data_IF_562431482226
#
_entry.id   IF_562431482226
#
_cell.length_a   1.000
_cell.length_b   1.000
_cell.length_c   1.000
_cell.angle_alpha   90.00
_cell.angle_beta   90.00
_cell.angle_gamma   90.00
#
_symmetry.space_group_name_H-M   'P 1'
#
loop_
_entity.id
_entity.type
_entity.pdbx_description
1 polymer ?
#
# COMPACT_ATOMS: atom_id res chain seq x y z
N UNK A 1 30.35 -34.28 22.48
CA UNK A 1 30.43 -32.96 22.50
C UNK A 1 29.05 -31.74 22.73
N UNK A 2 29.31 -31.23 24.22
CA UNK A 2 27.96 -30.15 24.03
C UNK A 2 27.23 -29.42 23.54
N UNK A 3 25.92 -29.73 22.90
CA UNK A 3 25.49 -28.85 21.88
C UNK A 3 25.28 -27.13 22.87
N UNK A 4 26.76 -26.53 23.28
CA UNK A 4 25.84 -25.28 23.45
C UNK A 4 24.89 -24.91 22.65
N UNK A 5 23.52 -24.59 22.79
CA UNK A 5 22.37 -24.00 22.16
C UNK A 5 23.38 -22.42 21.90
N UNK A 6 22.83 -22.66 20.38
CA UNK A 6 23.81 -21.85 19.52
C UNK A 6 22.86 -20.12 19.59
N UNK A 7 23.12 -19.07 20.33
CA UNK A 7 22.09 -18.03 20.16
C UNK A 7 22.78 -16.84 19.07
N UNK A 8 22.15 -16.93 18.28
CA UNK A 8 22.22 -15.91 16.98
C UNK A 8 22.10 -14.46 17.56
N UNK A 9 23.43 -13.73 17.42
CA UNK A 9 23.07 -12.32 17.29
C UNK A 9 21.73 -11.53 16.42
N UNK A 10 21.37 -10.58 17.01
CA UNK A 10 20.80 -9.50 15.89
C UNK A 10 21.44 -8.74 14.82
N UNK A 11 22.93 -8.37 14.82
CA UNK A 11 23.29 -8.43 13.87
C UNK A 11 23.78 -9.17 12.62
N UNK A 12 24.26 -10.48 13.48
CA UNK A 12 23.92 -11.84 12.44
C UNK A 12 22.35 -12.10 11.49
N UNK A 13 21.47 -11.94 12.36
CA UNK A 13 20.23 -12.19 11.74
C UNK A 13 20.09 -11.16 10.76
N UNK A 14 19.96 -9.89 11.07
CA UNK A 14 20.17 -8.84 9.87
C UNK A 14 21.32 -8.91 9.03
N UNK A 15 22.40 -9.14 9.20
CA UNK A 15 23.31 -9.11 7.97
C UNK A 15 22.39 -10.63 6.74
N UNK A 16 21.93 -11.76 7.57
CA UNK A 16 21.40 -12.54 6.44
C UNK A 16 20.62 -12.08 5.36
N UNK A 17 19.36 -11.45 6.52
CA UNK A 17 18.30 -10.92 5.96
C UNK A 17 18.52 -9.71 5.24
N UNK A 18 19.35 -8.90 5.36
CA UNK A 18 19.86 -7.85 4.53
C UNK A 18 20.59 -8.11 3.13
N UNK A 19 21.49 -9.71 2.89
CA UNK A 19 21.81 -10.16 2.18
C UNK A 19 20.63 -10.78 1.20
N UNK A 20 19.78 -11.74 1.81
CA UNK A 20 18.41 -12.37 0.94
C UNK A 20 17.69 -11.06 0.40
N UNK A 21 17.84 -9.75 0.74
CA UNK A 21 17.08 -9.16 -0.32
C UNK A 21 17.66 -8.61 -0.78
N UNK A 22 19.30 -7.94 -0.90
CA UNK A 22 19.93 -7.08 -1.74
C UNK A 22 20.15 -8.39 -2.81
N UNK A 23 20.57 -9.50 -2.78
CA UNK A 23 21.28 -10.45 -3.46
C UNK A 23 22.39 -9.83 -4.20
N UNK A 24 23.37 -9.22 -3.34
CA UNK A 24 24.82 -8.83 -3.40
C UNK A 24 25.52 -8.48 -2.18
N UNK A 25 26.46 -9.40 -2.44
CA UNK A 25 27.12 -8.87 -0.56
C UNK A 25 27.97 -7.03 -0.64
N UNK A 26 28.06 -6.81 -2.17
CA UNK A 26 28.64 -5.08 -1.94
C UNK A 26 27.62 -4.09 -1.60
N UNK A 27 26.54 -4.42 -2.30
CA UNK A 27 24.83 -3.70 -1.63
C UNK A 27 24.74 -3.78 -0.34
N UNK A 28 24.73 -5.18 0.19
CA UNK A 28 24.05 -5.45 1.75
C UNK A 28 24.95 -5.26 2.63
N UNK A 29 26.95 -5.07 2.63
CA UNK A 29 27.56 -4.36 3.39
C UNK A 29 27.03 -2.89 3.22
N UNK A 30 27.07 -2.40 1.91
CA UNK A 30 26.93 -0.74 1.89
C UNK A 30 25.55 -0.43 2.89
N UNK A 31 24.30 -1.20 2.29
CA UNK A 31 23.45 -0.75 3.62
C UNK A 31 23.29 -0.96 4.80
N UNK A 32 24.76 -1.77 5.47
CA UNK A 32 24.60 -2.05 6.54
C UNK A 32 25.95 -1.12 7.42
N UNK A 33 26.33 -0.41 6.46
CA UNK A 33 27.55 0.81 6.98
C UNK A 33 28.34 -0.18 6.99
N UNK A 34 29.09 -1.47 7.01
CA UNK A 34 29.81 -2.10 7.01
C UNK A 34 30.91 -2.48 6.04
N UNK A 35 31.79 -3.32 6.36
CA UNK A 35 33.00 -3.86 5.24
C UNK A 35 32.33 -4.89 4.56
N UNK A 36 32.61 -5.96 3.50
CA UNK A 36 32.07 -7.12 2.73
C UNK A 36 32.67 -7.72 3.50
N UNK A 37 34.10 -7.71 4.22
CA UNK A 37 34.65 -8.89 4.54
C UNK A 37 33.72 -9.18 6.22
N UNK A 38 33.70 -7.93 7.26
CA UNK A 38 33.01 -8.27 8.05
C UNK A 38 31.48 -8.56 7.88
N UNK A 39 30.76 -8.49 6.78
CA UNK A 39 29.42 -8.95 6.52
C UNK A 39 29.66 -10.78 6.36
N UNK A 40 30.36 -10.66 5.26
CA UNK A 40 30.88 -12.56 4.99
C UNK A 40 31.35 -13.13 6.14
N UNK A 41 31.99 -12.25 7.54
CA UNK A 41 32.12 -13.58 8.25
C UNK A 41 31.24 -13.63 9.33
N UNK A 42 30.45 -12.20 9.64
CA UNK A 42 28.79 -12.50 9.77
C UNK A 42 28.24 -13.85 10.12
N UNK A 43 27.72 -13.67 8.28
CA UNK A 43 26.84 -14.29 7.94
C UNK A 43 27.38 -16.15 8.03
N UNK A 44 28.22 -16.30 7.46
CA UNK A 44 29.59 -17.46 7.98
C UNK A 44 29.44 -17.79 9.27
N UNK A 45 29.74 -16.90 10.16
CA UNK A 45 29.00 -17.22 12.12
C UNK A 45 28.00 -17.66 11.53
N UNK A 46 26.98 -16.95 11.59
CA UNK A 46 25.34 -17.95 11.68
C UNK A 46 25.22 -19.16 11.31
N UNK A 47 25.91 -19.50 10.00
CA UNK A 47 25.36 -20.33 9.03
C UNK A 47 26.24 -21.41 10.01
N UNK A 48 27.41 -21.61 10.38
CA UNK A 48 28.21 -22.47 11.14
C UNK A 48 27.60 -22.64 12.61
N UNK A 49 27.25 -21.79 13.07
CA UNK A 49 26.08 -21.30 14.71
C UNK A 49 25.24 -22.29 14.55
N UNK A 50 24.38 -22.13 13.08
CA UNK A 50 23.17 -23.04 13.12
C UNK A 50 23.49 -24.47 11.98
N UNK A 51 24.84 -24.70 11.98
CA UNK A 51 24.95 -25.91 11.37
C UNK A 51 23.90 -25.78 9.74
N UNK A 52 23.59 -24.71 9.60
CA UNK A 52 23.07 -25.02 7.66
C UNK A 52 23.39 -23.74 7.13
N UNK A 53 23.75 -24.11 6.13
CA UNK A 53 23.57 -22.94 4.78
C UNK A 53 22.35 -22.05 4.32
N UNK A 54 22.63 -20.98 4.67
CA UNK A 54 21.39 -19.82 4.22
C UNK A 54 21.64 -19.38 3.04
N UNK A 55 22.77 -18.68 2.08
CA UNK A 55 23.12 -18.43 1.78
C UNK A 55 23.81 -19.10 0.31
N UNK A 56 23.82 -19.49 -0.83
CA UNK A 56 24.67 -20.20 -1.59
C UNK A 56 25.21 -18.89 -2.37
N UNK A 57 27.02 -18.99 -2.28
CA UNK A 57 27.82 -18.08 -2.87
C UNK A 57 28.10 -18.51 -3.79
N UNK A 58 27.67 -18.10 -5.36
CA UNK A 58 28.52 -18.22 -6.56
C UNK A 58 29.28 -17.34 -7.00
N UNK A 59 29.90 -17.50 -7.89
CA UNK A 59 30.84 -15.78 -8.52
C UNK A 59 29.99 -15.26 -8.96
N UNK A 60 28.98 -15.13 -9.45
CA UNK A 60 28.20 -14.16 -9.99
C UNK A 60 26.65 -13.65 -9.59
N UNK A 61 26.04 -15.18 -8.24
CA UNK A 61 25.29 -14.80 -7.98
C UNK A 61 25.30 -15.01 -6.91
N UNK A 62 24.36 -14.59 -5.85
CA UNK A 62 23.75 -14.95 -4.14
C UNK A 62 22.43 -15.18 -4.46
N UNK A 63 22.08 -16.81 -4.19
CA UNK A 63 20.91 -17.60 -3.94
C UNK A 63 20.68 -17.72 -2.39
N UNK A 64 19.27 -17.51 -2.55
CA UNK A 64 18.84 -18.19 -0.29
C UNK A 64 18.61 -19.48 -0.98
N UNK A 65 19.19 -20.54 -0.23
CA UNK A 65 18.61 -21.93 0.31
C UNK A 65 17.52 -21.83 0.15
N UNK A 66 16.87 -23.29 0.28
CA UNK A 66 15.75 -23.49 0.51
C UNK A 66 15.18 -23.12 1.71
N UNK A 67 16.63 -23.30 2.50
CA UNK A 67 16.66 -23.54 4.55
C UNK A 67 16.81 -22.06 4.87
N UNK A 68 17.25 -21.31 3.68
CA UNK A 68 17.41 -19.62 4.00
C UNK A 68 16.31 -19.19 3.73
N UNK A 69 15.02 -19.50 2.86
CA UNK A 69 13.94 -19.30 2.58
C UNK A 69 13.31 -19.23 3.36
N UNK A 70 13.02 -20.40 4.12
CA UNK A 70 11.73 -21.14 5.09
C UNK A 70 12.44 -20.02 6.37
N UNK A 71 13.48 -19.64 6.72
CA UNK A 71 13.72 -19.34 7.95
C UNK A 71 13.89 -17.53 7.40
N UNK A 72 14.02 -17.65 6.45
CA UNK A 72 13.46 -15.78 6.22
C UNK A 72 12.46 -15.13 6.98
N UNK A 73 11.32 -15.55 7.24
CA UNK A 73 10.19 -14.83 7.91
C UNK A 73 10.43 -14.67 9.29
N UNK A 74 11.14 -15.92 9.83
CA UNK A 74 11.23 -15.71 11.65
C UNK A 74 12.47 -15.13 11.34
N UNK A 75 13.21 -15.09 10.73
CA UNK A 75 14.95 -13.96 10.98
C UNK A 75 14.18 -12.53 10.91
N UNK A 76 13.24 -12.19 10.09
CA UNK A 76 12.58 -10.95 9.92
C UNK A 76 11.71 -10.80 11.46
N UNK A 77 10.79 -10.80 11.77
CA UNK A 77 9.83 -11.38 13.05
C UNK A 77 10.88 -11.16 14.14
N UNK A 78 11.91 -11.70 14.00
CA UNK A 78 12.92 -11.28 15.50
C UNK A 78 13.67 -9.79 15.07
N UNK A 79 13.86 -9.12 14.01
CA UNK A 79 14.27 -8.03 13.99
C UNK A 79 12.76 -6.97 14.31
N UNK A 80 11.93 -7.60 13.87
CA UNK A 80 10.56 -6.13 13.92
C UNK A 80 10.62 -5.98 15.80
N UNK A 81 10.85 -7.68 16.40
CA UNK A 81 10.48 -7.70 17.54
C UNK A 81 11.41 -7.06 18.80
N UNK A 82 12.37 -6.60 18.00
CA UNK A 82 14.34 -6.08 18.61
C UNK A 82 14.02 -4.45 18.73
N UNK A 83 13.04 -3.79 16.82
CA UNK A 83 13.03 -2.61 16.91
C UNK A 83 11.56 -2.27 17.73
N UNK A 84 10.66 -3.28 17.32
CA UNK A 84 9.42 -2.99 18.79
C UNK A 84 9.93 -2.64 20.28
N UNK A 85 10.38 -3.29 20.68
CA UNK A 85 11.36 -2.91 22.03
C UNK A 85 12.26 -1.99 22.19
N UNK A 86 12.86 -1.28 21.15
CA UNK A 86 13.53 -0.21 21.14
C UNK A 86 12.29 1.00 20.95
N UNK A 87 11.41 0.68 19.96
CA UNK A 87 10.08 1.82 20.09
C UNK A 87 9.75 1.74 20.91
N UNK A 88 9.09 0.70 21.65
CA UNK A 88 9.00 0.87 23.27
C UNK A 88 9.17 1.29 24.56
N UNK A 89 10.42 1.51 24.24
CA UNK A 89 11.97 1.55 25.33
C UNK A 89 11.66 3.09 25.21
N UNK A 90 11.46 3.96 24.14
CA UNK A 90 11.62 5.38 23.67
C UNK A 90 10.18 5.70 23.47
N UNK A 91 8.78 5.39 23.63
CA UNK A 91 7.53 4.92 23.62
C UNK A 91 7.02 4.71 24.95
N UNK A 92 7.91 4.72 25.72
CA UNK A 92 7.50 4.83 28.00
C UNK A 92 6.67 5.74 27.99
N UNK A 93 6.61 6.76 26.88
CA UNK A 93 6.28 8.38 27.26
C UNK A 93 4.88 7.68 26.12
N UNK A 94 4.56 7.29 25.60
CA UNK A 94 3.23 6.69 24.77
C UNK A 94 3.29 7.66 23.17
N UNK A 95 4.25 7.88 22.96
CA UNK A 95 4.01 9.05 21.77
C UNK A 95 4.79 7.90 20.44
N UNK A 96 4.13 8.37 19.12
CA UNK A 96 4.14 7.68 17.44
C UNK A 96 6.15 8.36 17.72
N UNK A 97 6.87 7.60 17.33
CA UNK A 97 8.03 8.04 17.31
C UNK A 97 9.26 7.36 16.55
N UNK A 98 10.29 7.89 16.06
CA UNK A 98 11.36 7.10 15.42
C UNK A 98 11.14 6.89 13.68
N UNK A 99 11.24 6.20 13.22
CA UNK A 99 11.84 5.66 11.55
C UNK A 99 10.26 4.64 11.54
N UNK A 100 9.12 4.89 10.70
CA UNK A 100 7.94 4.12 10.33
C UNK A 100 7.82 3.83 8.28
N UNK A 101 7.87 2.98 7.91
CA UNK A 101 8.02 2.54 6.76
C UNK A 101 6.56 2.14 5.78
N UNK A 102 5.78 3.33 5.43
CA UNK A 102 3.99 3.23 5.17
C UNK A 102 4.20 3.01 3.75
N UNK A 103 3.66 1.90 3.49
CA UNK A 103 3.27 1.60 2.07
C UNK A 103 1.70 1.97 1.75
N UNK A 104 1.04 2.70 0.17
CA UNK A 104 0.34 3.32 0.11
C UNK A 104 0.12 3.02 -1.29
N UNK A 105 -1.27 2.62 -1.92
CA UNK A 105 -1.62 2.34 -3.22
C UNK A 105 -1.92 3.94 -3.95
N UNK A 106 -1.56 3.98 -5.53
CA UNK A 106 -1.76 5.08 -5.78
C UNK A 106 -3.32 5.36 -6.15
N UNK A 107 -3.58 4.68 -6.07
CA UNK A 107 -5.36 6.07 -5.84
C UNK A 107 -5.53 5.95 -4.47
N UNK A 108 -4.80 5.97 -3.65
CA UNK A 108 -5.17 6.77 -1.98
C UNK A 108 -3.72 8.11 -2.03
N UNK A 109 -2.75 7.68 -2.17
CA UNK A 109 -1.57 8.05 -1.97
C UNK A 109 -1.81 9.78 -2.40
N UNK A 110 -1.74 10.20 -3.63
CA UNK A 110 -2.12 11.79 -3.89
C UNK A 110 -3.01 12.62 -3.22
N UNK A 111 -3.98 12.21 -3.12
CA UNK A 111 -5.33 12.99 -1.94
C UNK A 111 -4.99 12.54 -0.49
N UNK A 112 -4.52 12.12 0.07
CA UNK A 112 -4.64 11.68 1.66
C UNK A 112 -3.26 12.06 2.03
N UNK A 113 -1.72 11.35 1.20
CA UNK A 113 -0.71 12.09 1.84
C UNK A 113 0.10 13.05 2.34
N UNK A 114 -0.69 14.33 1.47
CA UNK A 114 -0.57 15.56 2.00
C UNK A 114 -0.67 16.11 3.03
N UNK A 115 -2.22 15.81 3.81
CA UNK A 115 -2.93 15.75 4.80
C UNK A 115 -2.00 14.80 6.00
N UNK A 116 -1.88 13.60 5.50
CA UNK A 116 -1.39 12.97 6.47
C UNK A 116 -0.23 13.34 7.09
N UNK A 117 0.93 13.50 6.22
CA UNK A 117 2.35 14.32 6.62
C UNK A 117 1.96 15.41 6.91
N UNK A 118 1.57 16.47 7.13
CA UNK A 118 1.03 17.60 8.04
C UNK A 118 0.63 17.29 9.15
N UNK A 119 -0.40 16.29 9.55
CA UNK A 119 -0.78 15.77 10.72
C UNK A 119 0.38 14.85 11.20
N UNK A 120 1.00 14.59 10.53
CA UNK A 120 2.38 13.93 11.39
C UNK A 120 3.14 14.81 11.94
N UNK A 121 3.96 15.84 11.27
CA UNK A 121 4.79 16.96 11.45
C UNK A 121 4.17 17.44 13.03
N UNK A 122 2.56 18.31 13.04
CA UNK A 122 1.95 18.69 13.67
C UNK A 122 2.12 17.76 15.02
N UNK A 123 1.65 16.36 15.01
CA UNK A 123 1.25 15.88 16.24
C UNK A 123 2.19 15.20 16.67
N UNK A 124 3.12 14.22 15.47
CA UNK A 124 4.44 13.59 16.01
C UNK A 124 5.27 13.80 15.28
N UNK A 125 6.16 15.24 16.24
CA UNK A 125 7.78 15.27 15.27
C UNK A 125 8.81 14.96 15.32
N UNK A 126 8.81 13.26 16.19
CA UNK A 126 9.73 12.76 16.38
C UNK A 126 9.51 11.61 15.92
N UNK A 127 8.59 11.46 14.76
CA UNK A 127 8.34 10.64 13.76
C UNK A 127 8.74 10.58 12.36
N UNK A 128 9.96 9.69 11.93
CA UNK A 128 10.14 9.58 10.50
C UNK A 128 9.77 8.90 9.66
N UNK A 129 8.67 9.37 8.71
CA UNK A 129 7.73 8.59 7.90
C UNK A 129 8.75 8.44 6.66
N UNK A 130 8.42 7.16 6.07
CA UNK A 130 9.47 6.66 4.70
C UNK A 130 8.34 6.57 3.80
N UNK A 131 8.01 7.13 3.13
CA UNK A 131 6.94 6.68 2.19
C UNK A 131 6.72 5.94 0.80
N UNK A 132 6.36 4.80 0.99
CA UNK A 132 6.37 4.19 -0.44
C UNK A 132 5.09 4.13 -1.05
N UNK A 133 5.26 4.41 -2.16
CA UNK A 133 3.77 4.70 -3.23
C UNK A 133 3.92 3.13 -4.44
N UNK A 134 3.35 2.01 -4.36
CA UNK A 134 3.20 0.98 -5.06
C UNK A 134 1.43 0.34 -4.94
N UNK A 135 1.53 -0.60 -6.36
CA UNK A 135 0.68 -1.89 -6.41
C UNK A 135 0.34 -2.44 -5.28
N UNK A 136 -0.93 -2.88 -5.03
CA UNK A 136 -1.70 -3.90 -3.92
C UNK A 136 -0.38 -4.88 -3.81
N UNK A 137 -0.18 -5.62 -4.86
CA UNK A 137 0.61 -7.08 -4.66
C UNK A 137 1.89 -7.04 -3.82
N UNK A 138 2.85 -5.52 -5.01
CA UNK A 138 3.79 -5.29 -3.62
C UNK A 138 3.85 -4.69 -2.64
N UNK A 139 3.26 -4.08 -2.28
CA UNK A 139 3.05 -3.66 -0.57
C UNK A 139 2.66 -4.49 0.08
N UNK A 140 1.72 -5.84 -0.02
CA UNK A 140 1.87 -6.71 1.03
C UNK A 140 2.74 -7.95 0.61
N UNK A 141 3.31 -7.63 -0.48
CA UNK A 141 4.98 -8.34 -0.69
C UNK A 141 5.70 -8.14 0.51
N UNK A 142 5.98 -6.63 0.31
CA UNK A 142 6.88 -5.93 0.82
C UNK A 142 6.39 -5.59 2.56
N UNK A 143 5.49 -5.93 3.04
CA UNK A 143 5.00 -6.10 4.83
C UNK A 143 5.29 -7.25 5.47
N UNK A 144 5.51 -8.40 3.86
CA UNK A 144 5.63 -9.68 4.49
C UNK A 144 7.14 -9.69 4.79
N UNK A 145 7.87 -9.43 3.76
CA UNK A 145 9.26 -9.31 3.63
C UNK A 145 10.03 -8.41 4.59
N UNK A 146 9.14 -7.74 5.57
CA UNK A 146 9.89 -6.20 6.63
C UNK A 146 10.02 -5.17 6.22
N UNK A 147 10.37 -4.97 5.07
CA UNK A 147 10.21 -3.96 4.37
C UNK A 147 9.56 -2.56 4.34
N UNK A 148 7.87 -2.86 4.87
CA UNK A 148 7.10 -2.21 5.37
C UNK A 148 6.67 -1.98 6.62
N UNK A 149 6.00 -1.13 7.92
CA UNK A 149 5.61 -1.32 8.94
C UNK A 149 3.95 -1.79 8.60
N UNK A 150 3.56 -0.82 7.66
CA UNK A 150 2.00 -1.23 7.81
C UNK A 150 1.70 -0.44 6.04
N UNK A 151 0.69 -0.68 5.75
CA UNK A 151 0.15 -0.30 4.43
C UNK A 151 -1.11 0.25 4.59
N UNK A 152 -1.36 1.41 4.01
CA UNK A 152 -2.64 2.10 3.25
C UNK A 152 -3.29 1.33 2.34
N UNK A 153 -3.99 0.53 2.36
CA UNK A 153 -5.16 -0.22 1.38
C UNK A 153 -6.34 0.08 0.99
N UNK A 154 -6.70 -0.42 0.09
CA UNK A 154 -8.32 -0.82 -0.57
C UNK A 154 -8.42 -2.15 0.20
N UNK A 155 -9.06 -2.83 0.96
CA UNK A 155 -9.61 -3.98 1.55
C UNK A 155 -11.00 -4.81 0.99
N UNK A 156 -11.25 -5.88 1.12
CA UNK A 156 -10.55 -7.65 1.47
C UNK A 156 -9.17 -7.72 0.80
N UNK A 157 -8.35 -7.48 1.56
CA UNK A 157 -7.12 -8.32 1.39
C UNK A 157 -7.12 -9.82 1.48
N UNK A 158 -7.14 -11.29 0.76
CA UNK A 158 -6.80 -12.01 1.21
C UNK A 158 -5.23 -12.73 1.66
N UNK A 159 -4.67 -12.06 2.25
CA UNK A 159 -3.10 -12.42 2.57
C UNK A 159 -2.70 -12.94 4.01
N UNK A 160 -2.41 -14.31 3.83
CA UNK A 160 -2.07 -14.83 5.50
C UNK A 160 -0.99 -14.22 6.04
N UNK A 161 -1.24 -13.94 7.34
CA UNK A 161 0.01 -13.26 8.24
C UNK A 161 -0.17 -11.92 8.42
N UNK A 162 -0.85 -11.48 7.68
CA UNK A 162 -1.33 -9.70 7.77
C UNK A 162 -2.68 -9.61 8.50
N UNK A 163 -2.85 -8.22 9.27
CA UNK A 163 -3.95 -8.20 9.88
C UNK A 163 -4.67 -7.27 9.24
N UNK A 164 -5.64 -6.69 9.46
CA UNK A 164 -6.42 -5.35 8.74
C UNK A 164 -7.50 -4.41 9.68
N UNK A 165 -6.76 -2.98 10.08
CA UNK A 165 -7.96 -2.24 10.69
C UNK A 165 -8.74 -1.59 9.56
N UNK A 166 -9.77 -1.77 9.31
CA UNK A 166 -10.50 -0.70 9.02
C UNK A 166 -10.98 0.30 9.08
N UNK A 167 -10.77 1.43 8.13
CA UNK A 167 -10.41 3.00 8.49
C UNK A 167 -11.96 3.64 8.41
N UNK A 168 -12.42 3.39 6.77
CA UNK A 168 -13.65 4.01 6.44
C UNK A 168 -14.42 3.21 4.85
N UNK A 169 -15.74 3.43 4.96
CA UNK A 169 -15.73 3.16 3.39
C UNK A 169 -16.07 4.57 2.89
N UNK A 170 -15.33 4.19 1.29
CA UNK A 170 -15.13 4.88 0.28
C UNK A 170 -15.90 5.42 -0.97
N UNK A 171 -17.11 5.53 -0.76
CA UNK A 171 -17.93 5.69 -2.11
C UNK A 171 -17.19 6.15 -3.36
N UNK A 172 -17.39 6.04 -4.69
CA UNK A 172 -16.68 6.02 -5.80
C UNK A 172 -17.90 6.86 -6.39
N UNK A 173 -17.74 7.79 -7.47
CA UNK A 173 -18.32 8.49 -8.36
C UNK A 173 -17.60 8.47 -9.66
N UNK A 174 -18.92 8.51 -10.60
CA UNK A 174 -18.41 8.35 -11.93
C UNK A 174 -18.41 9.94 -12.45
N UNK A 175 -17.24 9.73 -13.23
CA UNK A 175 -16.85 10.85 -14.14
C UNK A 175 -17.04 11.20 -15.73
N UNK A 176 -17.67 11.37 -16.22
CA UNK A 176 -18.06 11.52 -17.31
C UNK A 176 -17.59 13.09 -18.17
N UNK A 177 -17.67 12.69 -19.40
CA UNK A 177 -17.75 13.95 -20.31
C UNK A 177 -19.13 15.31 -19.41
N UNK A 178 -19.10 16.31 -19.69
CA UNK A 178 -20.25 16.72 -19.44
C UNK A 178 -21.08 17.20 -20.68
N UNK A 179 -21.30 16.72 -21.61
CA UNK A 179 -22.34 15.88 -22.66
C UNK A 179 -22.83 14.59 -21.91
N UNK A 180 -22.41 14.01 -21.53
CA UNK A 180 -22.85 12.84 -21.40
C UNK A 180 -24.04 12.43 -20.65
N UNK A 181 -24.98 12.12 -20.69
CA UNK A 181 -26.54 11.80 -20.25
C UNK A 181 -26.33 11.90 -18.77
N UNK A 182 -24.93 11.25 -18.60
CA UNK A 182 -25.31 10.67 -16.77
C UNK A 182 -24.91 11.90 -15.77
N UNK A 183 -23.87 13.24 -16.41
CA UNK A 183 -23.60 13.48 -16.12
C UNK A 183 -23.96 14.93 -14.98
N UNK A 184 -23.82 15.05 -13.99
CA UNK A 184 -24.63 15.99 -12.70
C UNK A 184 -25.78 15.03 -12.27
N UNK A 185 -25.74 13.88 -12.40
CA UNK A 185 -26.61 12.83 -11.85
C UNK A 185 -26.62 12.26 -10.45
N UNK A 186 -26.89 12.59 -9.77
CA UNK A 186 -27.52 11.89 -8.11
C UNK A 186 -27.67 10.67 -7.60
N UNK A 187 -28.14 10.34 -8.44
CA UNK A 187 -29.35 9.22 -8.35
C UNK A 187 -28.54 7.62 -9.13
N UNK A 188 -27.59 7.37 -9.34
CA UNK A 188 -27.18 6.14 -10.42
C UNK A 188 -27.48 4.97 -9.71
N UNK A 189 -27.78 4.03 -10.20
CA UNK A 189 -27.77 2.87 -9.90
C UNK A 189 -26.32 1.96 -10.42
N UNK A 190 -26.60 0.76 -9.64
CA UNK A 190 -25.32 -0.11 -10.68
C UNK A 190 -25.60 -0.57 -12.22
N UNK A 191 -27.01 -0.52 -12.62
CA UNK A 191 -27.81 -0.88 -13.93
C UNK A 191 -26.89 0.10 -14.98
N UNK A 192 -26.34 1.68 -14.08
CA UNK A 192 -26.00 2.84 -15.03
C UNK A 192 -24.55 2.60 -15.50
N UNK A 193 -24.10 1.82 -15.39
CA UNK A 193 -22.85 0.67 -15.28
C UNK A 193 -22.83 0.23 -17.08
N UNK A 194 -23.85 -0.31 -17.08
CA UNK A 194 -24.25 -0.60 -18.84
C UNK A 194 -24.03 0.56 -19.31
N UNK A 195 -24.46 1.96 -19.59
CA UNK A 195 -24.39 3.01 -20.41
C UNK A 195 -23.27 3.58 -20.43
N UNK A 196 -22.52 3.19 -19.42
CA UNK A 196 -21.17 3.60 -19.72
C UNK A 196 -19.77 3.20 -20.59
N UNK A 197 -18.92 3.90 -20.93
CA UNK A 197 -17.69 2.79 -21.48
C UNK A 197 -16.74 3.59 -20.89
N UNK A 198 -16.64 2.44 -20.03
CA UNK A 198 -15.57 2.70 -18.54
C UNK A 198 -13.99 2.76 -19.07
N UNK A 199 -13.54 3.47 -18.77
CA UNK A 199 -12.41 3.66 -18.49
C UNK A 199 -11.50 3.08 -17.20
N UNK A 200 -10.42 2.08 -17.72
CA UNK A 200 -9.71 1.11 -16.55
C UNK A 200 -8.42 1.23 -16.33
N UNK A 201 -7.83 1.73 -14.98
CA UNK A 201 -6.42 1.46 -14.70
C UNK A 201 -6.02 0.14 -14.95
N UNK A 202 -4.77 0.36 -15.30
CA UNK A 202 -4.03 -1.09 -15.21
C UNK A 202 -3.43 -1.87 -14.80
N UNK A 203 -3.52 -3.76 -14.75
CA UNK A 203 -3.56 -4.66 -14.17
C UNK A 203 -2.78 -4.39 -12.82
N UNK A 204 -3.51 -4.80 -11.85
CA UNK A 204 -2.49 -4.71 -10.42
C UNK A 204 -3.06 -3.87 -9.51
N UNK A 205 -3.89 -3.26 -10.25
CA UNK A 205 -4.22 -2.04 -9.75
C UNK A 205 -5.71 -2.31 -8.95
N UNK A 206 -5.95 -2.69 -7.54
CA UNK A 206 -6.96 -3.14 -6.90
C UNK A 206 -8.39 -2.27 -7.54
N UNK A 207 -8.13 -0.83 -7.62
CA UNK A 207 -9.23 -0.08 -7.67
C UNK A 207 -10.24 -0.63 -9.19
N UNK A 208 -8.91 -1.38 -10.51
CA UNK A 208 -9.73 -1.73 -11.01
C UNK A 208 -10.40 -2.88 -11.48
N UNK A 209 -9.94 -3.45 -10.26
CA UNK A 209 -11.05 -4.71 -10.07
C UNK A 209 -11.77 -4.72 -9.30
N UNK A 210 -11.77 -4.02 -8.54
CA UNK A 210 -13.26 -2.87 -7.93
C UNK A 210 -14.40 -2.93 -8.37
N UNK A 211 -13.47 -1.88 -10.23
CA UNK A 211 -14.90 -1.80 -10.32
C UNK A 211 -15.17 -2.88 -11.75
N UNK A 212 -14.50 -3.90 -12.01
CA UNK A 212 -14.87 -4.68 -12.67
C UNK A 212 -15.69 -5.47 -11.95
N UNK A 213 -15.53 -5.64 -10.80
CA UNK A 213 -16.57 -6.83 -10.12
C UNK A 213 -17.53 -5.93 -9.67
N UNK A 214 -17.89 -4.55 -9.67
CA UNK A 214 -19.08 -3.85 -9.68
C UNK A 214 -19.45 -3.96 -11.20
N UNK A 215 -19.43 -3.90 -11.61
CA UNK A 215 -19.49 -4.41 -13.47
C UNK A 215 -20.00 -5.37 -13.74
N UNK A 216 -19.43 -7.01 -13.28
CA UNK A 216 -19.96 -8.06 -12.92
C UNK A 216 -21.39 -8.05 -12.11
N UNK A 217 -21.17 -7.52 -11.37
CA UNK A 217 -23.11 -7.34 -10.12
C UNK A 217 -23.96 -7.12 -11.18
N UNK A 218 -23.16 -5.83 -12.06
CA UNK A 218 -24.47 -4.69 -12.43
C UNK A 218 -24.46 -5.78 -14.40
N UNK A 219 -24.22 -6.60 -14.38
CA UNK A 219 -24.04 -7.86 -15.66
C UNK A 219 -23.58 -6.56 -17.02
N UNK A 220 -22.81 -5.82 -16.74
CA UNK A 220 -22.05 -4.83 -17.40
C UNK A 220 -20.82 -5.53 -18.12
N UNK A 221 -20.62 -4.72 -19.26
CA UNK A 221 -18.84 -4.99 -20.04
C UNK A 221 -18.44 -4.10 -19.98
N UNK A 222 -17.56 -3.73 -19.13
CA UNK A 222 -16.26 -2.26 -19.19
C UNK A 222 -15.85 -2.44 -20.62
N UNK A 223 -15.61 -1.25 -21.36
CA UNK A 223 -15.18 -1.01 -22.24
C UNK A 223 -15.84 -1.53 -23.68
N UNK A 224 -17.36 -2.17 -24.01
CA UNK A 224 -17.78 -2.84 -24.90
C UNK A 224 -17.78 -2.10 -25.92
N UNK A 225 -17.57 -0.75 -26.61
CA UNK A 225 -17.19 0.06 -27.28
C UNK A 225 -16.06 0.61 -28.06
N UNK A 226 -16.06 0.73 -29.65
CA UNK A 226 -14.79 0.24 -30.34
C UNK A 226 -13.62 1.23 -29.76
N UNK A 227 -13.29 1.84 -29.15
CA UNK A 227 -12.19 2.53 -28.55
C UNK A 227 -11.51 1.72 -27.50
N UNK A 228 -12.09 0.41 -27.29
CA UNK A 228 -11.30 -0.04 -25.80
C UNK A 228 -9.82 -0.10 -26.08
N UNK A 229 -9.43 -0.23 -25.20
CA UNK A 229 -8.06 -0.68 -24.51
C UNK A 229 -7.04 0.89 -24.47
N UNK A 230 -7.31 2.00 -24.29
CA UNK A 230 -6.85 2.79 -23.11
C UNK A 230 -6.26 2.31 -21.60
N UNK A 231 -5.29 1.55 -21.51
CA UNK A 231 -4.65 1.62 -19.93
C UNK A 231 -4.00 2.67 -19.68
N UNK A 232 -3.98 2.74 -17.93
CA UNK A 232 -3.68 3.81 -17.73
C UNK A 232 -2.70 3.72 -16.65
N UNK A 233 -1.50 3.72 -16.17
CA UNK A 233 -1.07 3.58 -15.11
C UNK A 233 -1.17 4.87 -13.83
N UNK A 234 -2.34 5.60 -14.03
CA UNK A 234 -2.60 6.65 -13.46
C UNK A 234 -3.55 7.09 -12.92
N UNK A 235 -4.44 7.55 -12.11
CA UNK A 235 -6.10 8.04 -12.06
C UNK A 235 -6.65 9.40 -12.46
N UNK A 236 -5.29 10.15 -12.72
CA UNK A 236 -5.28 11.82 -13.51
C UNK A 236 -4.94 11.00 -14.76
N UNK A 237 -4.54 10.21 -15.67
CA UNK A 237 -4.44 10.10 -16.72
C UNK A 237 -6.02 9.60 -17.66
N UNK A 238 -6.06 8.33 -16.88
CA UNK A 238 -7.67 8.14 -17.16
C UNK A 238 -8.85 9.31 -17.19
N UNK A 239 -8.94 10.24 -16.06
CA UNK A 239 -9.40 11.67 -16.33
C UNK A 239 -8.98 12.15 -16.97
N UNK A 240 -8.08 12.59 -17.90
CA UNK A 240 -7.49 13.36 -19.00
C UNK A 240 -7.61 12.79 -20.10
N UNK A 241 -8.42 11.15 -20.40
CA UNK A 241 -8.83 10.35 -21.58
C UNK A 241 -10.56 10.86 -21.72
N UNK A 242 -11.05 10.68 -20.07
CA UNK A 242 -12.16 11.60 -20.19
C UNK A 242 -12.68 12.85 -20.43
N UNK A 243 -11.57 13.67 -20.38
CA UNK A 243 -11.80 15.35 -21.20
C UNK A 243 -11.48 14.87 -22.11
N UNK A 244 -11.25 13.63 -22.93
CA UNK A 244 -10.55 14.00 -24.15
C UNK A 244 -11.86 13.06 -25.16
N UNK A 245 -12.84 13.13 -24.20
CA UNK A 245 -14.09 12.26 -24.87
C UNK A 245 -14.13 10.56 -25.21
N UNK A 246 -12.73 10.43 -24.52
CA UNK A 246 -13.11 8.98 -24.81
C UNK A 246 -13.86 7.68 -23.90
N UNK A 247 -14.49 7.77 -23.14
CA UNK A 247 -15.02 7.10 -22.32
C UNK A 247 -15.50 8.11 -20.58
N UNK A 248 -15.84 7.34 -19.69
CA UNK A 248 -15.86 7.54 -18.38
C UNK A 248 -15.23 6.66 -17.63
N UNK A 249 -15.09 7.17 -15.97
CA UNK A 249 -14.42 6.08 -15.73
C UNK A 249 -15.31 6.24 -13.77
N UNK A 250 -14.64 5.39 -13.16
CA UNK A 250 -15.12 5.88 -11.96
C UNK A 250 -13.76 6.14 -10.91
N UNK A 251 -13.82 7.11 -9.76
CA UNK A 251 -13.18 7.17 -9.12
C UNK A 251 -13.35 7.03 -7.88
N UNK A 252 -12.63 6.89 -6.55
CA UNK A 252 -12.87 7.49 -5.20
C UNK A 252 -13.10 8.96 -4.72
N UNK A 253 -13.87 8.87 -3.65
CA UNK A 253 -14.70 10.25 -3.83
C UNK A 253 -13.60 11.41 -3.32
N UNK A 254 -12.20 10.94 -2.34
CA UNK A 254 -11.28 11.41 -2.24
C UNK A 254 -10.61 12.08 -3.11
N UNK A 255 -10.73 11.83 -4.22
CA UNK A 255 -9.93 11.96 -5.66
C UNK A 255 -10.65 12.89 -6.56
N UNK A 256 -12.56 13.57 -5.65
CA UNK A 256 -13.69 14.23 -6.46
C UNK A 256 -12.53 16.38 -6.91
N UNK A 257 -12.08 16.07 -5.28
CA UNK A 257 -11.37 17.54 -5.41
C UNK A 257 -10.13 18.26 -6.20
N UNK A 258 -9.35 16.78 -6.36
CA UNK A 258 -8.40 17.05 -7.41
C UNK A 258 -8.20 16.90 -8.53
N UNK A 259 -9.27 15.65 -8.99
CA UNK A 259 -9.66 15.28 -10.43
C UNK A 259 -10.48 16.01 -10.91
N UNK A 260 -11.42 16.46 -10.81
CA UNK A 260 -12.76 16.99 -11.22
C UNK A 260 -12.53 18.56 -10.96
N UNK A 261 -11.73 19.20 -10.52
CA UNK A 261 -11.35 20.66 -10.28
C UNK A 261 -11.15 21.18 -12.17
N UNK A 262 -10.60 20.33 -13.10
CA UNK A 262 -10.66 20.84 -14.15
C UNK A 262 -11.68 21.15 -15.08
N UNK A 263 -12.00 21.78 -16.74
CA UNK A 263 -13.16 21.93 -17.06
C UNK A 263 -13.02 20.63 -17.94
N UNK A 264 -13.93 20.31 -18.47
CA UNK A 264 -14.64 18.94 -18.95
C UNK A 264 -14.13 17.91 -18.85
N UNK A 265 -15.09 17.74 -17.41
CA UNK A 265 -15.19 16.69 -16.96
C UNK A 265 -16.37 17.29 -15.97
N UNK A 266 -17.39 15.95 -15.77
CA UNK A 266 -18.35 15.93 -14.93
C UNK A 266 -18.52 15.25 -13.88
N UNK A 267 -18.87 15.02 -12.58
CA UNK A 267 -18.98 14.11 -11.55
C UNK A 267 -20.67 13.53 -11.98
N UNK A 268 -21.27 12.73 -10.91
CA UNK A 268 -22.03 11.66 -11.10
C UNK A 268 -22.09 10.75 -9.89
N UNK A 269 -22.98 10.91 -9.26
CA UNK A 269 -23.54 10.02 -7.84
C UNK A 269 -24.18 9.08 -7.72
N UNK A 270 -23.67 7.68 -7.23
CA UNK A 270 -24.52 6.74 -7.06
C UNK A 270 -26.01 7.26 -6.08
N UNK A 271 -27.12 6.38 -6.13
CA UNK A 271 -27.90 6.67 -5.20
C UNK A 271 -27.66 5.87 -4.23
N UNK A 272 -28.13 6.70 -2.99
CA UNK A 272 -27.76 6.56 -1.38
C UNK A 272 -28.58 4.85 -1.05
N UNK A 273 -27.99 3.99 -0.45
CA UNK A 273 -27.62 2.36 -0.50
C UNK A 273 -27.52 1.60 -1.91
N UNK A 274 -26.62 2.03 -2.54
CA UNK A 274 -26.02 1.29 -3.60
C UNK A 274 -24.63 1.58 -2.85
N UNK A 275 -24.19 -0.16 -3.20
CA UNK A 275 -22.76 -0.79 -2.91
C UNK A 275 -21.65 -0.35 -4.11
N UNK A 276 -21.65 0.79 -4.26
CA UNK A 276 -20.64 1.23 -4.91
C UNK A 276 -19.17 1.95 -4.14
N UNK A 277 -18.52 1.45 -3.34
CA UNK A 277 -17.91 1.87 -2.51
C UNK A 277 -16.79 0.73 -2.40
N UNK A 278 -15.34 1.17 -1.87
CA UNK A 278 -14.38 0.27 -1.05
C UNK A 278 -14.38 0.39 0.25
N UNK A 279 -13.43 -0.55 0.88
CA UNK A 279 -13.12 -0.26 2.53
C UNK A 279 -11.40 0.16 2.19
N UNK A 280 -11.46 1.29 2.82
CA UNK A 280 -9.89 1.84 2.91
C UNK A 280 -9.53 0.86 4.79
N UNK A 281 -8.53 0.57 4.59
CA UNK A 281 -7.99 -0.01 5.89
C UNK A 281 -6.09 0.36 6.14
N UNK A 282 -5.57 0.19 6.97
CA UNK A 282 -4.36 -0.07 7.65
C UNK A 282 -3.91 -2.08 7.65
N UNK A 283 -3.17 -2.36 6.77
CA UNK A 283 -2.68 -4.25 6.80
C UNK A 283 -1.43 -3.75 7.04
N UNK A 284 -1.10 -4.65 8.46
CA UNK A 284 0.25 -4.69 8.99
C UNK A 284 0.72 -6.37 8.99
N UNK A 285 1.70 -7.05 9.42
CA UNK A 285 1.97 -8.01 10.35
C UNK A 285 1.23 -8.30 11.29
N UNK A 286 0.65 -9.82 11.43
CA UNK A 286 -0.32 -10.33 12.41
C UNK A 286 1.11 -10.54 13.90
N UNK A 287 2.45 -10.50 13.92
CA UNK A 287 3.13 -10.09 14.44
C UNK A 287 3.31 -8.82 15.11
N UNK A 288 3.11 -7.92 14.61
CA UNK A 288 3.44 -6.23 14.99
C UNK A 288 3.31 -6.38 16.23
N UNK A 289 3.82 -5.43 16.88
CA UNK A 289 3.52 -5.03 18.24
C UNK A 289 3.37 -3.49 18.29
N UNK A 290 3.28 -2.71 17.44
CA UNK A 290 3.01 -1.48 17.19
C UNK A 290 1.51 -1.14 16.79
N UNK A 291 0.59 -2.22 17.44
CA UNK A 291 -1.03 -1.85 16.65
C UNK A 291 -1.67 -0.51 17.05
N UNK A 292 -0.97 -0.20 18.60
CA UNK A 292 -1.72 1.17 19.25
C UNK A 292 -0.92 2.46 18.34
N UNK A 293 0.14 2.34 17.78
CA UNK A 293 0.32 3.31 17.05
C UNK A 293 -0.02 3.91 15.78
N UNK A 294 -0.76 2.38 15.13
CA UNK A 294 -0.94 2.29 14.06
C UNK A 294 -2.53 2.33 13.67
N UNK A 295 -2.95 2.62 14.56
CA UNK A 295 -4.45 3.15 15.71
C UNK A 295 -4.07 4.85 15.50
N UNK A 296 -3.65 5.11 15.92
CA UNK A 296 -2.90 6.35 16.10
C UNK A 296 -2.68 7.41 14.33
N UNK A 297 -2.25 6.93 13.34
CA UNK A 297 -1.41 6.82 12.55
C UNK A 297 -3.00 7.14 11.23
N UNK A 298 -3.98 5.97 11.79
CA UNK A 298 -5.33 5.44 11.08
C UNK A 298 -6.36 7.17 11.42
N UNK A 299 -5.80 7.51 12.90
CA UNK A 299 -6.89 8.28 12.75
C UNK A 299 -6.39 10.29 11.84
N UNK A 300 -5.53 9.81 11.69
CA UNK A 300 -4.43 11.23 10.71
C UNK A 300 -5.18 10.67 9.13
N UNK A 301 -4.90 9.61 9.08
CA UNK A 301 -5.82 9.42 7.38
C UNK A 301 -7.14 8.89 7.38
N UNK A 302 -7.78 9.01 8.41
CA UNK A 302 -9.61 9.26 8.33
C UNK A 302 -9.40 11.08 8.03
N UNK A 303 -9.11 11.84 9.37
CA UNK A 303 -9.48 13.10 8.86
C UNK A 303 -8.35 13.66 7.97
N UNK A 304 -7.57 13.21 7.10
CA UNK A 304 -6.80 13.19 5.56
C UNK A 304 -7.73 13.38 4.96
N UNK A 305 -8.62 11.80 4.59
CA UNK A 305 -10.07 11.68 3.73
C UNK A 305 -11.23 12.34 4.36
N UNK A 306 -11.76 13.06 5.06
CA UNK A 306 -12.60 14.25 5.67
C UNK A 306 -12.46 15.32 5.32
N UNK A 307 -11.32 15.74 5.29
CA UNK A 307 -10.50 16.64 4.34
C UNK A 307 -10.48 16.98 3.14
N UNK A 308 -10.09 15.88 2.73
CA UNK A 308 -10.07 15.61 0.90
C UNK A 308 -12.06 15.05 0.20
N UNK A 309 -12.72 14.94 1.13
CA UNK A 309 -13.95 15.05 0.96
C UNK A 309 -14.47 16.17 1.08
N UNK A 310 -14.34 17.05 2.08
CA UNK A 310 -14.78 18.67 1.63
C UNK A 310 -14.23 19.59 0.57
N UNK A 311 -12.40 19.35 0.24
CA UNK A 311 -12.66 19.82 -0.73
C UNK A 311 -13.21 19.28 -2.02
N UNK A 312 -13.63 18.45 -2.35
CA UNK A 312 -14.27 17.88 -3.62
C UNK A 312 -15.77 18.16 -3.43
N UNK A 313 -16.39 18.68 -2.07
CA UNK A 313 -18.08 18.66 -2.18
C UNK A 313 -18.39 19.83 -2.89
N UNK A 314 -18.15 20.86 -3.68
CA UNK A 314 -18.61 21.72 -4.22
C UNK A 314 -18.52 20.77 -6.12
N UNK A 315 -17.82 20.10 -6.51
CA UNK A 315 -17.53 19.33 -7.77
C UNK A 315 -18.38 17.78 -7.40
N UNK A 316 -18.52 18.19 -6.74
CA UNK A 316 -20.21 16.97 -6.04
C UNK A 316 -21.56 17.14 -6.93
N UNK A 317 -22.30 16.46 -7.87
CA UNK A 317 -23.47 17.00 -8.29
C UNK A 317 -24.95 16.75 -6.69
N UNK A 318 -25.45 18.32 -6.99
CA UNK A 318 -26.30 18.50 -6.13
C UNK A 318 -27.32 17.68 -5.67
#
# INVERSE_FOLDING_TARGET
MSNREYKPTLAQIRTFVTVAEQKHFVSAAAKLGISQPSLSQALASLENGLGLQLIERSTRRVIVTPTGEALLPYAKATLDAADAFLAQSRGALGELAGPLNIGIIPTIAPYLLPGVLIGIEENYPDLEPRIVENQTDQLLKMLRDGQLDLAVLATPTHAPGLEQLPLYDEPFVAVTNPDDPLAGRTDLGLDSLKDLNLLLLDDGHCLRDQIVELCKIAEATPGARKHAVTRASSLTTIVQLVVAGLGSTLIPASAVGTECSRPGVASAAFANGVQAQRTVSLVYRASSQRVAEFEQLGQLVKASYERALESGKSLLPR
#
